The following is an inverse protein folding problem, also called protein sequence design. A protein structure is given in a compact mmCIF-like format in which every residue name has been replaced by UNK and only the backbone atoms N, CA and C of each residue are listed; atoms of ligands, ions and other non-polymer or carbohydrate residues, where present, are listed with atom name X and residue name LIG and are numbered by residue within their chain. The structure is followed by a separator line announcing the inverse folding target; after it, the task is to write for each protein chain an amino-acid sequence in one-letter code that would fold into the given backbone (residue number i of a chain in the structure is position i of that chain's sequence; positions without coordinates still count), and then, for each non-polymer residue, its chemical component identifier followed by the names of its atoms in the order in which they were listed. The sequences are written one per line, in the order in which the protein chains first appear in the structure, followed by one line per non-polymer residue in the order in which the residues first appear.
data_IF_972205832554
#
_entry.id   IF_972205832554
#
_cell.length_a   1.000
_cell.length_b   1.000
_cell.length_c   1.000
_cell.angle_alpha   90.00
_cell.angle_beta   90.00
_cell.angle_gamma   90.00
#
_symmetry.space_group_name_H-M   'P 1'
#
loop_
_entity.id
_entity.type
_entity.pdbx_description
1 polymer ?
#
# COMPACT_ATOMS: atom_id res chain seq x y z
N UNK A 1 -8.02 1.27 10.55
CA UNK A 1 -7.50 1.74 9.67
C UNK A 1 -5.76 1.47 10.24
N UNK A 2 -5.26 -0.04 9.99
CA UNK A 2 -3.65 -0.11 10.24
C UNK A 2 -3.02 0.46 9.13
N UNK A 3 -2.63 1.10 9.74
CA UNK A 3 -1.31 2.31 8.89
C UNK A 3 -0.12 1.34 8.13
N UNK A 4 -0.17 1.07 7.11
CA UNK A 4 1.00 0.18 6.53
C UNK A 4 2.48 0.98 6.57
N UNK A 5 2.95 0.62 7.65
CA UNK A 5 4.12 1.34 8.16
C UNK A 5 5.16 0.56 6.86
N UNK A 6 5.20 1.40 5.81
CA UNK A 6 6.40 1.00 4.90
C UNK A 6 7.42 0.77 5.41
N UNK A 7 8.12 -0.14 5.58
CA UNK A 7 9.41 -0.54 6.10
C UNK A 7 10.44 -0.48 4.63
N UNK A 8 10.19 0.45 3.98
CA UNK A 8 11.19 1.37 3.04
C UNK A 8 11.68 2.79 3.66
N UNK A 9 10.86 3.36 4.36
CA UNK A 9 11.09 5.07 5.08
C UNK A 9 12.52 5.08 5.80
N UNK A 10 12.39 4.18 6.52
CA UNK A 10 13.40 4.18 7.91
C UNK A 10 14.94 3.67 7.40
N UNK A 11 15.11 2.77 6.15
CA UNK A 11 16.08 2.35 5.38
C UNK A 11 16.64 3.83 4.37
N UNK A 12 15.57 4.14 3.92
CA UNK A 12 15.97 5.50 3.03
C UNK A 12 16.33 6.94 4.48
N UNK A 13 15.61 6.78 5.54
CA UNK A 13 16.45 7.73 6.58
C UNK A 13 17.70 7.18 6.75
N UNK A 14 17.92 5.88 6.95
CA UNK A 14 19.45 5.71 7.29
C UNK A 14 20.42 5.53 6.66
N UNK A 15 19.80 6.14 5.16
CA UNK A 15 20.47 5.72 4.25
C UNK A 15 21.17 7.13 3.74
N UNK A 16 20.11 7.98 3.56
CA UNK A 16 20.17 9.39 3.56
C UNK A 16 20.42 10.35 5.09
N UNK A 17 21.02 9.63 6.21
CA UNK A 17 21.58 9.86 7.08
C UNK A 17 22.85 10.56 6.44
N UNK A 18 23.74 11.88 6.42
CA UNK A 18 24.61 12.28 6.13
C UNK A 18 26.23 11.57 6.75
N UNK A 19 25.78 11.47 7.94
CA UNK A 19 26.38 11.08 9.15
C UNK A 19 27.03 9.77 8.91
N UNK A 20 25.85 8.93 8.74
CA UNK A 20 25.80 7.23 8.97
C UNK A 20 26.26 6.65 7.06
N UNK A 21 25.54 7.21 6.54
CA UNK A 21 25.79 6.53 5.09
C UNK A 21 26.93 5.97 4.47
N UNK A 22 28.10 7.07 5.17
CA UNK A 22 29.38 6.78 3.98
C UNK A 22 29.82 5.72 4.90
N UNK A 23 29.87 5.89 5.91
CA UNK A 23 30.70 4.63 6.78
C UNK A 23 29.69 3.39 6.59
N UNK A 24 28.72 3.32 6.86
CA UNK A 24 27.48 2.23 6.39
C UNK A 24 27.92 1.26 5.01
N UNK A 25 28.64 2.51 4.06
CA UNK A 25 28.55 1.83 2.76
C UNK A 25 30.18 1.77 2.39
N UNK A 26 31.02 2.39 3.16
CA UNK A 26 32.56 1.78 3.52
C UNK A 26 32.78 0.93 3.92
N UNK A 27 31.91 0.20 5.03
CA UNK A 27 32.01 -0.80 5.38
C UNK A 27 32.16 -2.23 4.16
N UNK A 28 31.07 -1.78 3.74
CA UNK A 28 30.73 -2.87 2.32
C UNK A 28 32.19 -2.78 1.51
N UNK A 29 32.90 -1.89 1.05
CA UNK A 29 33.96 -1.68 0.27
C UNK A 29 34.93 -2.13 1.39
N UNK A 30 34.84 -2.28 2.69
CA UNK A 30 36.26 -3.13 3.39
C UNK A 30 36.44 -3.95 3.01
N UNK A 31 35.96 -5.43 2.86
CA UNK A 31 37.03 -6.52 3.05
C UNK A 31 37.65 -6.72 1.45
N UNK A 32 37.60 -5.73 1.07
CA UNK A 32 38.63 -5.86 -0.84
C UNK A 32 39.55 -4.60 -0.12
N UNK A 33 39.23 -3.71 0.10
CA UNK A 33 40.02 -2.26 0.41
C UNK A 33 41.05 -2.48 1.21
N UNK A 34 40.88 -3.16 2.60
CA UNK A 34 41.53 -3.59 3.71
C UNK A 34 43.06 -4.45 2.94
N UNK A 35 42.43 -5.37 2.53
CA UNK A 35 43.67 -6.02 2.03
C UNK A 35 44.23 -5.74 0.74
N UNK A 36 43.83 -4.73 0.27
CA UNK A 36 44.50 -3.78 -1.25
C UNK A 36 45.54 -3.22 -0.25
N UNK A 37 45.28 -2.09 0.80
CA UNK A 37 45.68 -1.19 1.42
C UNK A 37 46.79 -1.74 1.82
N UNK A 38 46.64 -2.61 2.85
CA UNK A 38 47.69 -3.73 3.63
C UNK A 38 48.98 -4.18 2.96
N UNK A 39 48.37 -4.41 1.51
CA UNK A 39 49.43 -5.49 0.56
C UNK A 39 50.62 -4.04 -0.07
N UNK A 40 49.58 -3.15 -0.78
CA UNK A 40 50.25 -2.12 -1.32
C UNK A 40 50.67 -0.58 -0.90
N UNK A 41 50.25 -0.36 0.32
CA UNK A 41 50.43 0.55 1.11
C UNK A 41 50.26 0.51 2.90
N UNK A 42 51.57 -0.50 3.38
CA UNK A 42 51.55 -0.81 4.95
C UNK A 42 51.75 0.53 6.07
N UNK A 43 52.56 1.15 5.60
CA UNK A 43 52.33 2.15 6.50
C UNK A 43 51.34 3.37 6.42
N UNK A 44 50.35 3.31 5.58
CA UNK A 44 48.96 3.81 5.82
C UNK A 44 47.76 3.07 6.66
N UNK A 45 48.28 1.84 6.97
CA UNK A 45 47.45 0.70 6.92
C UNK A 45 47.91 0.37 8.61
N UNK A 46 49.04 0.62 9.06
CA UNK A 46 49.40 0.44 10.35
C UNK A 46 48.42 1.92 11.21
N UNK A 47 48.83 3.03 10.86
CA UNK A 47 48.13 4.47 11.01
C UNK A 47 46.97 3.80 11.26
N UNK A 48 45.65 3.18 10.33
CA UNK A 48 44.47 3.62 10.92
C UNK A 48 43.55 1.68 10.91
N UNK A 49 44.83 1.21 11.15
CA UNK A 49 44.30 -0.21 11.67
C UNK A 49 43.49 -0.34 12.52
N UNK A 50 42.79 0.14 13.19
CA UNK A 50 41.71 -0.27 14.50
C UNK A 50 40.59 0.16 13.52
N UNK A 51 40.82 1.16 12.58
CA UNK A 51 39.28 1.40 12.12
C UNK A 51 38.62 0.68 10.97
N UNK A 52 40.01 0.10 10.05
CA UNK A 52 39.94 -0.95 9.50
C UNK A 52 39.63 -2.76 9.58
N UNK A 53 40.27 -3.02 11.19
CA UNK A 53 39.08 -4.14 11.68
C UNK A 53 38.15 -3.62 12.42
N UNK A 54 37.87 -2.74 12.75
CA UNK A 54 36.29 -2.60 13.29
C UNK A 54 35.34 -2.30 12.19
N UNK A 55 35.94 -1.61 10.73
CA UNK A 55 34.89 -1.41 8.92
C UNK A 55 34.49 -3.09 8.88
N UNK A 56 35.82 -4.52 8.91
CA UNK A 56 35.71 -5.41 8.73
C UNK A 56 34.70 -6.19 9.22
N UNK A 57 34.97 -5.99 10.88
CA UNK A 57 34.26 -6.94 11.73
C UNK A 57 32.39 -6.33 11.72
N UNK A 58 32.58 -4.70 11.08
CA UNK A 58 30.82 -4.36 11.12
C UNK A 58 29.90 -5.23 9.58
N UNK A 59 30.70 -5.15 8.48
CA UNK A 59 30.52 -6.04 7.54
C UNK A 59 29.32 -6.96 7.91
N UNK A 60 29.38 -8.30 8.44
CA UNK A 60 28.39 -9.34 8.75
C UNK A 60 27.19 -8.92 9.02
N UNK A 61 27.27 -7.98 10.48
CA UNK A 61 26.42 -6.94 11.20
C UNK A 61 25.33 -6.75 10.46
N UNK A 62 25.85 -5.39 9.88
CA UNK A 62 25.31 -4.61 9.05
C UNK A 62 24.72 -5.29 7.63
N UNK A 63 25.60 -6.61 7.05
CA UNK A 63 24.36 -7.23 5.80
C UNK A 63 23.62 -7.77 6.44
N UNK A 64 23.51 -8.57 7.61
CA UNK A 64 22.01 -9.20 8.50
C UNK A 64 21.44 -8.16 8.30
N UNK A 65 21.33 -6.98 9.87
CA UNK A 65 20.43 -6.09 9.17
C UNK A 65 19.88 -5.58 8.16
N UNK A 66 20.33 -5.10 7.13
CA UNK A 66 19.59 -4.57 5.60
C UNK A 66 19.02 -5.76 5.42
N UNK A 67 19.62 -7.16 5.27
CA UNK A 67 18.82 -7.96 4.84
C UNK A 67 17.55 -8.53 5.66
N UNK A 68 17.67 -7.89 6.77
CA UNK A 68 16.73 -8.59 8.00
C UNK A 68 15.56 -7.82 7.29
N UNK A 69 15.91 -6.25 7.41
CA UNK A 69 15.13 -5.05 6.87
C UNK A 69 14.15 -5.18 5.48
N UNK A 70 15.44 -5.42 4.92
CA UNK A 70 14.88 -5.89 3.38
C UNK A 70 13.51 -7.00 2.99
N UNK A 71 13.79 -7.87 4.07
CA UNK A 71 13.23 -9.24 3.93
C UNK A 71 11.94 -8.58 4.44
N UNK A 72 10.73 -8.88 4.14
CA UNK A 72 9.59 -8.87 5.07
C UNK A 72 9.62 -9.34 6.06
N UNK A 73 9.51 -9.05 7.17
CA UNK A 73 9.57 -9.51 8.80
C UNK A 73 8.52 -11.03 8.06
N UNK A 74 7.13 -10.83 7.91
CA UNK A 74 6.04 -11.24 7.87
C UNK A 74 5.66 -13.02 6.75
N UNK A 75 7.21 -13.29 6.51
CA UNK A 75 8.26 -14.21 5.57
C UNK A 75 7.81 -15.49 6.09
N UNK A 76 7.84 -15.33 7.47
CA UNK A 76 7.94 -15.92 9.04
C UNK A 76 6.83 -15.59 9.96
N UNK A 77 6.10 -16.46 10.11
CA UNK A 77 4.99 -16.34 11.36
C UNK A 77 3.74 -15.46 11.57
N UNK A 78 3.13 -15.82 10.79
CA UNK A 78 1.90 -15.69 10.90
C UNK A 78 0.56 -17.05 10.11
N UNK A 79 1.52 -18.12 10.37
CA UNK A 79 0.43 -19.23 10.42
C UNK A 79 -0.19 -19.57 11.45
N UNK A 80 -1.16 -18.82 12.12
CA UNK A 80 -1.60 -18.86 13.53
C UNK A 80 -2.61 -17.56 13.99
N UNK A 81 -3.72 -17.87 14.03
CA UNK A 81 -4.40 -16.45 13.99
C UNK A 81 -5.23 -15.77 12.43
N UNK A 82 -6.76 -16.66 12.83
CA UNK A 82 -7.87 -16.39 12.27
C UNK A 82 -7.75 -15.96 10.48
N UNK A 83 -8.24 -16.97 9.66
CA UNK A 83 -9.16 -17.22 9.10
C UNK A 83 -9.59 -18.26 8.41
N UNK A 84 -11.05 -18.90 8.58
CA UNK A 84 -11.17 -20.27 8.32
C UNK A 84 -10.64 -20.42 6.59
N UNK A 85 -10.41 -22.10 7.06
CA UNK A 85 -10.30 -22.77 5.75
C UNK A 85 -11.40 -22.77 4.93
N UNK A 86 -11.52 -22.69 3.81
CA UNK A 86 -12.60 -22.98 3.21
C UNK A 86 -12.45 -24.82 2.90
N UNK A 87 -13.76 -25.39 3.46
CA UNK A 87 -13.71 -27.00 3.66
C UNK A 87 -13.25 -27.51 1.95
N UNK A 88 -12.75 -28.47 1.74
CA UNK A 88 -12.49 -29.41 1.41
C UNK A 88 -12.41 -29.18 -0.30
N UNK A 89 -10.96 -29.46 -0.43
CA UNK A 89 -10.30 -29.48 -2.00
C UNK A 89 -9.25 -30.79 -2.17
N UNK A 90 -9.18 -31.99 -2.79
CA UNK A 90 -8.53 -33.34 -2.72
C UNK A 90 -7.11 -32.84 -2.65
N UNK A 91 -6.73 -33.37 -1.86
CA UNK A 91 -4.79 -33.82 -1.95
C UNK A 91 -4.87 -33.83 -3.55
N UNK A 92 -3.67 -32.48 -4.06
CA UNK A 92 -3.21 -33.43 -5.20
C UNK A 92 -1.58 -33.04 -4.92
N UNK A 93 -0.82 -34.81 -5.11
CA UNK A 93 0.69 -34.36 -4.06
C UNK A 93 1.10 -33.36 -4.86
N UNK A 94 1.80 -33.17 -4.60
CA UNK A 94 3.32 -32.70 -3.87
C UNK A 94 4.05 -31.78 -4.84
N UNK A 95 4.14 -31.01 -5.55
CA UNK A 95 5.05 -29.89 -5.73
C UNK A 95 5.57 -28.86 -4.35
N UNK A 96 6.15 -29.89 -3.52
CA UNK A 96 7.16 -29.23 -2.25
C UNK A 96 7.76 -28.20 -2.65
N UNK A 97 6.77 -26.73 -2.87
CA UNK A 97 8.06 -25.68 -2.83
C UNK A 97 8.35 -25.31 -1.76
N UNK A 98 10.00 -26.35 -2.01
CA UNK A 98 10.98 -26.19 -1.23
C UNK A 98 10.81 -24.45 -0.46
N UNK A 99 10.47 -24.80 1.08
CA UNK A 99 10.27 -23.53 1.82
C UNK A 99 11.63 -23.48 2.23
N UNK A 100 12.38 -22.21 1.68
CA UNK A 100 13.99 -22.73 1.86
C UNK A 100 14.03 -22.28 4.06
N UNK A 101 14.74 -23.59 4.34
CA UNK A 101 15.38 -23.24 5.82
C UNK A 101 15.73 -22.08 5.96
N UNK A 102 15.20 -21.14 7.23
CA UNK A 102 14.99 -19.89 7.75
C UNK A 102 16.57 -19.55 7.61
N UNK A 103 17.77 -20.48 8.42
CA UNK A 103 19.12 -19.77 8.35
C UNK A 103 20.00 -19.59 7.58
N UNK A 104 19.76 -20.95 6.69
CA UNK A 104 20.01 -20.79 5.04
C UNK A 104 20.05 -19.56 4.24
N UNK A 105 18.89 -19.58 4.47
CA UNK A 105 18.01 -18.18 3.27
C UNK A 105 18.99 -16.73 3.72
N UNK A 106 19.01 -16.75 5.12
CA UNK A 106 19.84 -15.81 5.27
C UNK A 106 21.20 -15.15 4.79
N UNK A 107 21.72 -16.32 5.39
CA UNK A 107 23.18 -16.44 4.98
C UNK A 107 23.58 -16.29 3.38
N UNK A 108 23.15 -16.95 2.50
CA UNK A 108 22.95 -16.72 1.17
C UNK A 108 22.63 -15.02 0.27
N UNK A 109 21.90 -14.84 1.04
CA UNK A 109 21.48 -13.45 0.88
C UNK A 109 22.50 -12.39 1.29
N UNK A 110 23.21 -12.47 2.66
CA UNK A 110 24.59 -11.92 3.18
C UNK A 110 25.38 -11.96 2.33
N UNK A 111 25.64 -13.54 1.81
CA UNK A 111 27.08 -13.58 0.74
C UNK A 111 26.61 -12.84 -0.63
N UNK A 112 25.42 -13.30 -0.70
CA UNK A 112 25.19 -12.33 -2.50
C UNK A 112 24.96 -10.53 -2.05
N UNK A 113 24.93 -10.42 -0.90
CA UNK A 113 25.14 -8.69 -0.46
C UNK A 113 26.69 -8.50 -0.64
N UNK A 114 27.26 -8.87 0.08
CA UNK A 114 28.40 -8.33 0.61
C UNK A 114 29.57 -9.21 -0.95
N UNK A 115 29.39 -10.03 -1.22
CA UNK A 115 29.87 -11.06 -2.67
C UNK A 115 30.09 -10.08 -3.90
N UNK A 116 28.47 -9.56 -3.83
CA UNK A 116 28.34 -8.60 -5.37
C UNK A 116 29.33 -6.72 -5.20
N UNK A 117 29.06 -6.60 -3.57
CA UNK A 117 29.68 -5.13 -3.20
C UNK A 117 31.20 -4.91 -3.56
N UNK A 118 31.77 -6.59 -2.56
CA UNK A 118 33.31 -6.57 -2.69
C UNK A 118 33.35 -7.03 -4.90
N UNK A 119 32.73 -7.37 -5.36
CA UNK A 119 33.08 -7.40 -6.47
C UNK A 119 33.14 -6.34 -7.23
N UNK A 120 32.05 -5.80 -6.82
CA UNK A 120 32.15 -4.01 -7.94
C UNK A 120 33.54 -3.04 -7.06
N UNK A 121 33.39 -3.41 -5.43
CA UNK A 121 35.24 -2.95 -4.73
C UNK A 121 36.08 -2.91 -5.65
N UNK A 122 36.42 -4.23 -5.89
CA UNK A 122 37.62 -5.39 -6.30
C UNK A 122 37.77 -4.49 -8.37
N UNK A 123 36.66 -4.63 -8.70
CA UNK A 123 36.50 -4.18 -10.29
C UNK A 123 37.11 -2.84 -10.29
N UNK A 124 36.64 -1.92 -9.95
CA UNK A 124 37.17 -0.33 -9.75
C UNK A 124 38.47 -0.18 -8.84
N UNK A 125 38.66 -0.97 -7.58
CA UNK A 125 40.21 -0.83 -7.37
C UNK A 125 41.23 -1.11 -8.59
N UNK A 126 40.76 -2.69 -9.35
CA UNK A 126 41.72 -3.07 -10.46
C UNK A 126 41.71 -1.80 -12.05
N UNK A 127 40.75 -1.22 -11.81
CA UNK A 127 40.54 -0.26 -12.62
C UNK A 127 41.10 0.87 -12.90
N UNK A 128 42.36 0.89 -12.18
CA UNK A 128 43.27 2.04 -11.85
C UNK A 128 43.05 3.63 -11.05
N UNK A 129 42.02 3.18 -10.32
CA UNK A 129 41.41 4.82 -9.22
C UNK A 129 42.07 4.12 -8.02
N UNK A 130 43.75 5.22 -8.11
CA UNK A 130 44.44 5.56 -7.09
C UNK A 130 43.92 6.30 -6.21
N UNK A 131 43.21 5.56 -4.91
CA UNK A 131 42.80 6.55 -4.06
C UNK A 131 43.38 7.57 -2.79
N UNK A 132 44.80 7.28 -3.20
CA UNK A 132 46.11 8.34 -2.82
C UNK A 132 46.16 8.86 -4.03
N UNK A 133 46.20 10.34 -4.20
CA UNK A 133 46.13 11.82 -4.89
C UNK A 133 45.63 12.69 -4.41
N UNK A 134 46.06 13.52 -5.72
CA UNK A 134 44.75 15.16 -5.78
C UNK A 134 43.92 14.64 -5.53
N UNK A 135 43.55 13.77 -6.81
CA UNK A 135 41.74 13.30 -7.46
C UNK A 135 41.14 12.62 -5.78
N UNK A 136 42.18 11.80 -5.00
CA UNK A 136 41.32 10.87 -4.03
C UNK A 136 39.94 10.94 -3.49
N UNK A 137 39.46 12.55 -3.42
CA UNK A 137 37.60 12.95 -3.10
C UNK A 137 37.24 12.55 -4.07
N UNK A 138 37.79 12.83 -5.13
CA UNK A 138 36.60 12.29 -6.72
C UNK A 138 36.33 10.94 -6.20
N UNK A 139 37.35 10.17 -6.77
CA UNK A 139 37.15 8.35 -6.50
C UNK A 139 37.14 8.02 -5.21
N UNK A 140 37.09 8.25 -4.13
CA UNK A 140 36.66 7.73 -3.21
C UNK A 140 34.62 7.52 -3.43
N UNK A 141 34.51 9.31 -3.78
CA UNK A 141 33.04 9.53 -3.87
C UNK A 141 32.75 8.59 -5.18
N UNK A 142 33.21 8.40 -6.36
CA UNK A 142 32.96 7.06 -7.32
C UNK A 142 32.59 5.94 -6.92
N UNK A 143 33.57 5.32 -5.74
CA UNK A 143 33.58 3.81 -5.62
C UNK A 143 32.36 3.84 -4.42
N UNK A 144 32.34 5.05 -3.15
CA UNK A 144 30.75 4.81 -2.33
C UNK A 144 29.68 4.92 -3.11
N UNK A 145 29.63 5.72 -4.33
CA UNK A 145 28.52 5.88 -5.07
C UNK A 145 28.14 4.50 -5.78
N UNK A 146 28.63 3.71 -6.31
CA UNK A 146 28.78 2.52 -7.02
C UNK A 146 28.54 1.60 -5.98
N UNK A 147 29.36 1.05 -5.00
CA UNK A 147 29.22 0.37 -3.79
C UNK A 147 27.55 0.73 -2.92
N UNK A 148 27.31 1.55 -3.15
CA UNK A 148 25.96 2.31 -2.59
C UNK A 148 25.09 2.06 -3.78
N UNK A 149 24.93 2.27 -4.78
CA UNK A 149 24.18 1.68 -5.83
C UNK A 149 24.01 -0.05 -5.93
N UNK A 150 24.96 -0.71 -5.80
CA UNK A 150 25.08 -1.89 -5.75
C UNK A 150 24.51 -2.84 -4.62
N UNK A 151 24.06 -1.58 -3.33
CA UNK A 151 23.69 -2.52 -1.98
C UNK A 151 22.38 -1.96 -2.39
N UNK A 152 21.99 -0.86 -3.20
CA UNK A 152 20.83 -0.45 -3.34
C UNK A 152 19.84 -1.95 -4.34
N UNK A 153 20.53 -2.00 -5.33
CA UNK A 153 19.91 -2.93 -6.38
C UNK A 153 19.59 -4.03 -5.78
N UNK A 154 20.94 -4.85 -5.01
CA UNK A 154 20.74 -5.95 -4.39
C UNK A 154 20.00 -6.25 -3.72
N UNK A 155 19.51 -5.48 -2.44
CA UNK A 155 18.50 -4.94 -1.48
C UNK A 155 16.87 -5.19 -2.28
N UNK A 156 17.01 -4.09 -2.99
CA UNK A 156 15.71 -4.58 -3.68
C UNK A 156 15.52 -5.22 -4.91
N UNK A 157 16.52 -6.28 -5.08
CA UNK A 157 16.12 -7.65 -5.72
C UNK A 157 15.70 -8.98 -4.45
N UNK A 158 16.64 -8.67 -3.74
CA UNK A 158 16.31 -9.85 -2.63
C UNK A 158 14.32 -9.49 -1.82
N UNK A 159 14.52 -8.53 -1.82
CA UNK A 159 12.94 -7.88 -1.31
C UNK A 159 11.91 -8.66 -2.22
N UNK A 160 12.18 -8.27 -3.87
CA UNK A 160 11.37 -8.67 -4.95
C UNK A 160 11.45 -10.59 -4.62
N UNK A 161 12.75 -11.12 -4.65
CA UNK A 161 12.65 -12.64 -4.23
C UNK A 161 11.92 -13.22 -2.86
N UNK A 162 11.76 -12.25 -1.94
CA UNK A 162 11.43 -12.58 -0.81
C UNK A 162 9.63 -12.26 -0.65
N UNK A 163 9.37 -11.55 -1.65
CA UNK A 163 7.85 -11.46 -1.76
C UNK A 163 7.27 -12.93 -1.54
N UNK A 164 6.14 -12.90 -0.30
CA UNK A 164 5.54 -13.81 -0.18
C UNK A 164 4.98 -14.51 -1.47
N UNK A 165 4.55 -15.99 -1.49
CA UNK A 165 4.10 -16.46 -2.73
C UNK A 165 2.45 -16.26 -2.78
N UNK A 166 2.27 -15.11 -3.46
CA UNK A 166 0.59 -15.47 -3.89
C UNK A 166 0.40 -16.47 -4.58
N UNK A 167 -0.59 -17.35 -4.19
CA UNK A 167 -1.03 -17.93 -5.58
C UNK A 167 -1.50 -17.40 -6.93
N UNK A 168 -1.71 -17.89 -7.99
CA UNK A 168 -1.27 -17.58 -9.34
C UNK A 168 -2.85 -17.32 -9.37
N UNK A 169 -3.56 -16.19 -9.54
CA UNK A 169 -4.98 -16.01 -10.10
C UNK A 169 -5.01 -16.21 -11.38
N UNK A 170 -6.05 -17.34 -12.10
CA UNK A 170 -6.47 -17.74 -12.95
C UNK A 170 -7.13 -16.74 -14.19
N UNK A 171 -6.99 -17.30 -15.32
CA UNK A 171 -8.01 -16.00 -16.03
C UNK A 171 -9.08 -16.51 -16.35
N UNK A 172 -9.77 -17.65 -15.41
CA UNK A 172 -11.12 -17.78 -14.93
C UNK A 172 -11.54 -17.28 -14.27
N UNK A 173 -10.99 -17.49 -13.22
CA UNK A 173 -11.13 -16.69 -11.34
C UNK A 173 -11.38 -15.05 -12.12
N UNK A 174 -10.30 -13.94 -12.91
CA UNK A 174 -10.59 -13.13 -13.46
C UNK A 174 -11.30 -12.66 -14.01
N UNK A 175 -12.17 -13.44 -15.22
CA UNK A 175 -13.28 -13.76 -15.96
C UNK A 175 -14.38 -13.46 -14.85
N UNK A 176 -14.47 -15.02 -13.75
CA UNK A 176 -15.71 -14.78 -13.51
C UNK A 176 -16.29 -13.40 -12.40
N UNK A 177 -15.21 -13.02 -12.01
CA UNK A 177 -14.99 -11.40 -11.04
C UNK A 177 -14.92 -10.40 -11.96
N UNK A 178 -14.74 -10.54 -13.53
CA UNK A 178 -15.15 -9.47 -13.82
C UNK A 178 -16.73 -9.63 -14.56
N UNK A 179 -17.33 -10.75 -14.86
CA UNK A 179 -18.79 -10.99 -14.88
C UNK A 179 -19.79 -10.52 -13.66
N UNK A 180 -19.04 -10.75 -12.74
CA UNK A 180 -19.53 -10.23 -10.97
C UNK A 180 -19.59 -9.01 -11.45
N UNK A 181 -18.34 -8.21 -11.33
CA UNK A 181 -18.23 -6.53 -11.28
C UNK A 181 -18.98 -5.60 -12.15
N UNK A 182 -19.20 -6.29 -13.20
CA UNK A 182 -19.95 -5.56 -14.30
C UNK A 182 -21.34 -5.85 -13.60
N UNK A 183 -22.10 -6.98 -13.14
CA UNK A 183 -23.57 -7.04 -12.97
C UNK A 183 -23.48 -6.19 -11.49
N UNK A 184 -22.80 -6.13 -10.70
CA UNK A 184 -23.17 -5.18 -9.50
C UNK A 184 -22.58 -3.60 -9.79
N UNK A 185 -22.09 -3.68 -11.30
CA UNK A 185 -21.90 -1.79 -11.22
C UNK A 185 -23.32 -2.20 -11.93
N UNK A 186 -24.12 -2.57 -13.31
CA UNK A 186 -25.13 -2.39 -13.54
C UNK A 186 -26.61 -2.25 -12.27
N UNK A 187 -26.31 -3.54 -11.40
CA UNK A 187 -27.57 -2.84 -9.91
C UNK A 187 -27.09 -1.20 -9.21
N UNK A 188 -25.58 -1.49 -9.08
CA UNK A 188 -25.45 0.08 -8.87
C UNK A 188 -25.67 1.26 -9.45
N UNK A 189 -25.91 1.44 -10.64
CA UNK A 189 -26.28 2.27 -11.54
C UNK A 189 -27.74 2.64 -11.34
N UNK A 190 -28.41 1.24 -11.33
CA UNK A 190 -29.70 1.51 -11.37
C UNK A 190 -30.01 1.73 -9.73
N UNK A 191 -29.76 1.24 -8.93
CA UNK A 191 -30.16 1.61 -7.55
C UNK A 191 -29.55 3.51 -7.67
N UNK A 192 -28.36 3.90 -8.58
CA UNK A 192 -28.23 5.65 -8.42
C UNK A 192 -29.45 6.19 -8.52
N UNK A 193 -29.82 6.04 -10.21
CA UNK A 193 -31.00 6.62 -10.74
C UNK A 193 -32.39 6.23 -10.13
N UNK A 194 -32.31 5.54 -9.08
CA UNK A 194 -33.82 5.43 -8.20
C UNK A 194 -33.10 6.50 -7.33
N UNK A 195 -32.15 6.63 -6.35
CA UNK A 195 -31.77 7.40 -5.43
C UNK A 195 -32.04 9.01 -6.41
N UNK A 196 -30.95 9.22 -7.70
CA UNK A 196 -31.48 10.47 -8.04
C UNK A 196 -32.91 11.07 -8.29
N UNK A 197 -33.35 10.41 -8.33
CA UNK A 197 -34.86 10.67 -8.44
C UNK A 197 -35.87 10.80 -6.94
N UNK A 198 -34.97 9.80 -6.04
CA UNK A 198 -35.72 10.60 -4.54
C UNK A 198 -35.20 11.31 -4.14
N UNK A 199 -33.67 11.95 -4.33
CA UNK A 199 -33.22 13.40 -4.08
C UNK A 199 -34.36 14.31 -4.69
N UNK A 200 -34.30 14.29 -6.33
CA UNK A 200 -35.64 15.07 -6.91
C UNK A 200 -36.46 15.36 -6.57
N UNK A 201 -37.28 14.32 -5.94
CA UNK A 201 -38.79 14.53 -5.36
C UNK A 201 -38.81 15.55 -4.26
N UNK A 202 -37.61 15.03 -3.29
CA UNK A 202 -37.41 15.49 -1.36
C UNK A 202 -36.92 17.28 -2.48
N UNK A 203 -36.13 17.92 -3.32
CA UNK A 203 -35.98 19.18 -3.73
C UNK A 203 -37.61 19.80 -3.90
N UNK A 204 -38.12 19.28 -4.97
CA UNK A 204 -39.05 19.67 -5.44
C UNK A 204 -39.95 20.21 -3.84
N UNK A 205 -40.28 18.82 -2.98
CA UNK A 205 -40.95 19.63 -1.99
C UNK A 205 -40.42 20.33 -0.50
N UNK A 206 -39.05 20.16 -0.89
CA UNK A 206 -38.36 21.42 0.07
C UNK A 206 -38.85 22.76 -0.28
N UNK A 207 -38.50 23.03 -1.89
CA UNK A 207 -39.01 23.99 -2.82
C UNK A 207 -40.35 24.59 -2.06
N UNK A 208 -41.29 23.99 -2.68
CA UNK A 208 -42.96 24.34 -2.21
C UNK A 208 -42.83 24.44 -0.57
N UNK A 209 -42.13 23.62 0.35
CA UNK A 209 -42.65 23.84 1.86
C UNK A 209 -41.45 25.05 2.42
N UNK A 210 -40.85 26.05 1.41
CA UNK A 210 -39.69 27.07 1.88
C UNK A 210 -41.34 28.30 1.56
N UNK A 211 -42.20 28.00 0.79
CA UNK A 211 -42.99 29.28 0.21
C UNK A 211 -43.57 29.17 1.87
N UNK A 212 -44.36 28.31 2.53
CA UNK A 212 -45.30 27.80 3.64
C UNK A 212 -44.92 28.54 4.79
N UNK A 213 -43.43 28.30 5.14
CA UNK A 213 -42.48 28.74 6.58
C UNK A 213 -43.39 27.66 7.60
N UNK A 214 -44.52 26.79 7.36
CA UNK A 214 -44.29 26.12 8.91
C UNK A 214 -43.79 25.00 9.17
N UNK A 215 -43.77 25.44 10.86
CA UNK A 215 -42.43 24.70 11.36
C UNK A 215 -42.82 23.12 11.35
N UNK A 216 -44.24 22.54 11.01
CA UNK A 216 -44.67 20.90 10.67
C UNK A 216 -44.08 20.80 10.09
N UNK A 217 -44.29 21.46 8.81
CA UNK A 217 -44.15 20.71 7.28
C UNK A 217 -42.48 21.27 7.20
N UNK A 218 -41.64 21.67 7.95
CA UNK A 218 -40.36 21.76 7.96
C UNK A 218 -40.10 20.57 8.38
N UNK A 219 -40.03 20.40 10.00
CA UNK A 219 -40.17 19.31 10.66
C UNK A 219 -40.11 18.01 10.13
N UNK A 220 -41.02 17.83 9.07
CA UNK A 220 -41.14 16.60 8.70
C UNK A 220 -40.10 16.52 7.52
N UNK A 221 -40.42 17.72 6.47
CA UNK A 221 -38.56 17.81 5.49
C UNK A 221 -37.62 17.48 6.18
N UNK A 222 -37.25 17.91 7.41
CA UNK A 222 -35.97 17.38 8.06
C UNK A 222 -35.62 16.01 8.11
N UNK A 223 -37.15 15.35 8.40
CA UNK A 223 -36.54 14.06 8.75
C UNK A 223 -36.89 13.23 7.53
N UNK A 224 -37.41 13.71 6.47
CA UNK A 224 -37.52 13.44 5.62
C UNK A 224 -35.79 13.23 4.39
N UNK A 225 -35.59 14.80 4.71
CA UNK A 225 -34.06 14.64 4.33
C UNK A 225 -32.92 13.95 5.00
N UNK A 226 -33.34 13.85 6.19
CA UNK A 226 -32.36 12.90 7.21
C UNK A 226 -31.85 11.58 6.39
N UNK A 227 -33.67 10.90 6.63
CA UNK A 227 -34.13 9.37 5.76
C UNK A 227 -33.19 9.11 4.49
N UNK A 228 -33.15 10.26 3.41
CA UNK A 228 -32.91 10.20 2.57
C UNK A 228 -31.31 10.43 2.41
N UNK A 229 -30.52 11.06 3.16
CA UNK A 229 -29.26 10.86 3.28
C UNK A 229 -28.64 9.69 4.03
N UNK A 230 -29.76 8.83 4.81
CA UNK A 230 -29.16 7.69 4.63
C UNK A 230 -29.18 6.37 3.74
N UNK A 231 -30.30 6.80 3.37
CA UNK A 231 -30.45 5.55 2.60
C UNK A 231 -29.35 6.01 1.52
N UNK A 232 -28.90 6.78 0.97
CA UNK A 232 -27.82 7.74 0.31
C UNK A 232 -26.78 6.85 0.46
N UNK A 233 -26.34 7.12 1.75
CA UNK A 233 -25.31 6.92 2.70
C UNK A 233 -25.18 5.25 2.37
N UNK A 234 -26.37 4.17 2.82
CA UNK A 234 -26.37 2.82 2.79
C UNK A 234 -25.18 2.35 1.43
N UNK A 235 -26.10 2.64 0.27
CA UNK A 235 -25.76 2.64 -1.28
C UNK A 235 -24.26 3.18 -1.38
N UNK A 236 -23.45 4.48 -1.22
CA UNK A 236 -22.34 4.89 -0.95
C UNK A 236 -21.36 3.36 -0.29
N UNK A 237 -21.28 2.97 0.83
CA UNK A 237 -20.83 2.39 1.27
C UNK A 237 -20.90 1.13 0.96
N UNK A 238 -21.51 0.53 0.04
CA UNK A 238 -21.98 -0.91 -1.09
C UNK A 238 -20.75 -0.41 -2.03
N UNK A 239 -21.01 0.50 -2.51
CA UNK A 239 -19.94 1.37 -3.90
C UNK A 239 -18.77 1.15 -3.06
N UNK A 240 -18.37 1.75 -1.65
CA UNK A 240 -16.94 1.36 -1.72
C UNK A 240 -16.88 -0.20 -0.69
N UNK A 241 -17.43 -0.75 -0.92
CA UNK A 241 -17.16 -2.35 -0.60
C UNK A 241 -16.66 -2.89 -2.03
N UNK A 242 -17.65 -2.99 -2.43
CA UNK A 242 -17.53 -3.51 -3.85
C UNK A 242 -15.98 -2.60 -4.87
N UNK A 243 -15.93 -1.61 -4.24
CA UNK A 243 -14.45 -0.73 -4.41
C UNK A 243 -13.20 -1.20 -4.84
N UNK A 244 -13.39 -1.47 -3.15
CA UNK A 244 -12.50 -2.34 -2.60
C UNK A 244 -11.86 -3.69 -3.06
N UNK A 245 -12.80 -4.41 -3.41
CA UNK A 245 -12.65 -5.96 -3.53
C UNK A 245 -12.19 -6.10 -4.47
N UNK A 246 -12.62 -5.18 -5.72
CA UNK A 246 -12.20 -4.96 -7.08
C UNK A 246 -10.77 -4.58 -7.36
N UNK A 247 -10.38 -3.62 -6.56
CA UNK A 247 -9.14 -2.67 -6.48
C UNK A 247 -8.38 -3.77 -6.09
N UNK A 248 -8.52 -4.52 -4.88
CA UNK A 248 -7.76 -5.61 -4.37
C UNK A 248 -7.24 -6.67 -5.36
N UNK A 249 -8.08 -6.89 -5.97
CA UNK A 249 -8.33 -7.99 -7.12
C UNK A 249 -7.33 -7.71 -8.08
N UNK A 250 -7.80 -6.34 -8.70
CA UNK A 250 -6.89 -5.57 -9.93
C UNK A 250 -5.46 -5.71 -9.29
N UNK A 251 -4.97 -4.79 -8.23
CA UNK A 251 -3.78 -5.39 -7.63
C UNK A 251 -2.92 -6.54 -7.09
N UNK A 252 -3.79 -7.84 -6.48
CA UNK A 252 -3.11 -8.98 -6.44
C UNK A 252 -2.81 -9.44 -7.76
N UNK A 253 -3.11 -9.34 -8.83
CA UNK A 253 -3.00 -9.65 -10.07
C UNK A 253 -1.76 -9.14 -10.59
N UNK A 254 -1.86 -8.13 -10.62
CA UNK A 254 -0.62 -7.26 -11.07
C UNK A 254 0.48 -7.87 -10.13
N UNK A 255 0.55 -7.63 -9.17
CA UNK A 255 1.53 -8.52 -8.14
C UNK A 255 2.15 -9.96 -8.62
N UNK A 256 1.01 -10.79 -8.83
CA UNK A 256 1.45 -12.29 -9.17
C UNK A 256 2.76 -11.65 -10.89
N UNK A 257 1.48 -10.67 -11.42
CA UNK A 257 2.75 -10.62 -12.75
C UNK A 257 3.77 -10.55 -12.29
N UNK A 258 4.57 -10.28 -11.14
CA UNK A 258 5.74 -9.85 -11.15
C UNK A 258 6.96 -10.92 -10.34
N UNK A 259 6.06 -11.78 -10.03
CA UNK A 259 6.93 -12.96 -9.62
C UNK A 259 7.59 -13.26 -9.94
N UNK A 260 8.95 -13.66 -9.45
CA UNK A 260 9.74 -14.46 -10.21
C UNK A 260 9.58 -15.85 -11.05
N UNK A 261 8.82 -16.78 -10.26
CA UNK A 261 8.61 -17.66 -10.94
C UNK A 261 7.27 -18.09 -11.67
N UNK A 262 6.61 -16.60 -12.13
CA UNK A 262 5.80 -16.05 -13.25
C UNK A 262 6.46 -15.85 -14.10
N UNK A 263 7.98 -15.13 -13.58
CA UNK A 263 8.69 -14.36 -14.59
C UNK A 263 9.65 -15.26 -15.66
N UNK A 264 10.17 -16.55 -14.90
CA UNK A 264 10.95 -17.53 -15.61
C UNK A 264 10.13 -18.43 -16.33
N UNK A 265 8.59 -19.07 -15.74
CA UNK A 265 7.94 -19.87 -16.59
C UNK A 265 7.21 -19.28 -17.63
N UNK A 266 6.93 -17.99 -17.89
CA UNK A 266 6.71 -17.33 -18.97
C UNK A 266 7.79 -17.39 -20.39
N UNK A 267 8.85 -17.27 -19.88
CA UNK A 267 9.78 -16.62 -20.53
C UNK A 267 10.24 -18.23 -21.49
N UNK A 268 9.94 -19.32 -20.52
CA UNK A 268 10.48 -20.74 -20.75
C UNK A 268 9.01 -21.81 -21.82
N UNK A 269 8.29 -21.03 -21.90
CA UNK A 269 6.50 -21.50 -21.64
C UNK A 269 5.95 -20.69 -22.50
N UNK A 270 5.61 -21.36 -23.62
CA UNK A 270 4.43 -20.29 -24.51
C UNK A 270 2.58 -20.48 -24.33
N UNK A 271 2.76 -21.26 -23.77
CA UNK A 271 1.08 -21.65 -23.31
C UNK A 271 1.26 -20.50 -21.83
N UNK A 272 1.94 -20.41 -21.18
CA UNK A 272 2.45 -19.48 -20.44
C UNK A 272 2.34 -17.92 -20.41
N UNK A 273 3.20 -17.91 -21.74
CA UNK A 273 3.52 -16.32 -22.19
C UNK A 273 1.64 -16.58 -22.81
N UNK A 274 0.78 -16.58 -23.68
CA UNK A 274 -0.34 -16.75 -23.70
C UNK A 274 -1.54 -16.51 -22.56
N UNK A 275 -1.65 -17.82 -21.23
CA UNK A 275 -2.49 -17.34 -20.47
C UNK A 275 -2.14 -15.96 -20.01
N UNK A 276 -1.21 -15.44 -19.54
CA UNK A 276 -0.68 -14.21 -19.15
C UNK A 276 -1.06 -12.92 -19.95
N UNK A 277 -1.35 -13.16 -21.34
CA UNK A 277 -1.53 -12.43 -22.12
C UNK A 277 -3.10 -12.31 -22.20
N UNK A 278 -3.71 -12.80 -22.38
CA UNK A 278 -4.84 -13.12 -21.60
C UNK A 278 -5.43 -12.70 -20.18
N UNK A 279 -4.38 -13.06 -19.42
CA UNK A 279 -5.57 -12.65 -18.00
C UNK A 279 -5.07 -11.31 -17.94
N UNK A 280 -3.79 -10.25 -18.52
CA UNK A 280 -3.37 -8.91 -18.84
C UNK A 280 -4.99 -8.15 -19.26
N UNK A 281 -5.42 -8.60 -20.33
CA UNK A 281 -6.61 -8.39 -20.81
C UNK A 281 -7.58 -8.06 -20.58
N UNK A 282 -8.09 -9.40 -19.49
CA UNK A 282 -8.97 -9.67 -18.25
C UNK A 282 -8.61 -8.13 -17.35
N UNK A 283 -7.45 -8.58 -17.15
CA UNK A 283 -7.48 -7.76 -15.93
C UNK A 283 -7.53 -5.92 -16.23
N UNK A 284 -7.92 -5.98 -17.74
CA UNK A 284 -7.63 -4.66 -17.97
C UNK A 284 -9.88 -4.11 -18.26
N UNK A 285 -10.27 -4.88 -18.42
CA UNK A 285 -11.53 -4.95 -18.43
C UNK A 285 -11.85 -4.22 -16.49
N UNK A 286 -10.84 -5.48 -16.09
CA UNK A 286 -11.68 -5.52 -14.49
C UNK A 286 -11.12 -3.95 -13.82
N UNK A 287 -10.21 -3.43 -14.05
CA UNK A 287 -9.68 -2.33 -13.92
C UNK A 287 -10.50 -1.14 -14.64
N UNK A 288 -10.93 -1.14 -15.63
CA UNK A 288 -12.22 -0.25 -16.51
C UNK A 288 -13.50 -0.22 -15.54
N UNK A 289 -14.37 -1.59 -15.26
CA UNK A 289 -15.03 -1.95 -14.39
C UNK A 289 -14.81 -0.85 -12.88
N UNK A 290 -13.57 -0.92 -12.38
CA UNK A 290 -13.21 -0.18 -10.93
C UNK A 290 -12.97 1.22 -11.07
N UNK A 291 -12.98 1.83 -12.41
CA UNK A 291 -12.70 2.85 -12.68
C UNK A 291 -13.98 3.49 -12.38
N UNK A 292 -15.13 2.62 -13.14
CA UNK A 292 -16.42 3.06 -13.45
C UNK A 292 -16.91 3.00 -11.79
N UNK A 293 -16.56 2.29 -11.40
CA UNK A 293 -16.91 2.29 -10.28
C UNK A 293 -16.68 3.54 -9.09
N UNK A 294 -15.34 3.67 -9.54
CA UNK A 294 -14.67 5.04 -8.39
C UNK A 294 -15.90 6.20 -8.74
N UNK A 295 -16.32 6.06 -9.91
CA UNK A 295 -16.76 7.57 -10.59
C UNK A 295 -18.16 7.50 -9.72
N UNK A 296 -18.85 6.16 -9.79
CA UNK A 296 -20.22 6.14 -9.17
C UNK A 296 -20.26 6.25 -7.33
N UNK A 297 -18.85 6.18 -6.93
CA UNK A 297 -18.77 6.12 -5.11
C UNK A 297 -18.28 7.65 -5.41
N UNK A 298 -17.75 8.58 -6.06
CA UNK A 298 -17.79 9.86 -6.34
C UNK A 298 -19.10 10.78 -6.23
N UNK A 299 -19.50 10.24 -7.01
CA UNK A 299 -21.29 11.04 -7.46
C UNK A 299 -21.90 10.76 -6.14
N UNK A 300 -21.79 9.39 -5.86
CA UNK A 300 -22.47 9.05 -4.36
C UNK A 300 -22.32 10.26 -3.53
N UNK A 301 -20.91 10.05 -2.88
CA UNK A 301 -20.16 10.88 -1.58
C UNK A 301 -20.66 12.09 -2.39
N UNK A 302 -20.71 12.88 -3.31
CA UNK A 302 -21.02 14.44 -3.59
C UNK A 302 -22.53 14.53 -3.01
N UNK A 303 -23.30 13.28 -3.70
CA UNK A 303 -24.95 13.65 -2.94
C UNK A 303 -25.00 13.63 -2.08
N UNK A 304 -24.15 12.40 -1.21
CA UNK A 304 -24.17 12.34 0.16
C UNK A 304 -23.86 13.97 0.89
N UNK A 305 -23.08 14.28 0.68
CA UNK A 305 -22.40 15.78 1.38
C UNK A 305 -23.72 16.68 0.83
N UNK A 306 -24.24 16.85 -0.58
CA UNK A 306 -25.49 17.47 -0.80
C UNK A 306 -26.17 17.43 -0.02
N UNK A 307 -26.95 16.53 0.68
CA UNK A 307 -27.92 16.30 1.47
C UNK A 307 -27.76 16.70 2.87
N UNK A 308 -26.20 16.84 3.27
CA UNK A 308 -26.23 16.67 4.56
C UNK A 308 -25.95 18.49 4.96
N UNK A 309 -25.54 19.03 3.55
CA UNK A 309 -25.64 20.28 3.76
C UNK A 309 -27.17 21.10 3.90
N UNK A 310 -28.32 20.14 3.11
CA UNK A 310 -29.05 20.69 3.14
C UNK A 310 -30.17 20.53 4.34
N UNK A 311 -29.58 18.96 5.04
CA UNK A 311 -30.12 19.02 6.32
C UNK A 311 -29.67 19.75 7.20
N UNK A 312 -28.48 20.14 7.37
CA UNK A 312 -28.41 21.13 8.05
C UNK A 312 -28.68 22.65 8.24
N UNK A 313 -28.66 23.34 6.68
CA UNK A 313 -29.94 24.22 6.72
C UNK A 313 -31.03 24.12 7.18
N UNK A 314 -32.16 23.42 6.66
CA UNK A 314 -33.38 23.03 7.17
C UNK A 314 -33.11 23.18 9.01
N UNK A 315 -32.51 22.67 9.27
CA UNK A 315 -31.88 22.48 10.71
C UNK A 315 -32.12 23.85 11.47
N UNK A 316 -31.30 24.83 10.63
CA UNK A 316 -31.02 26.32 10.50
C UNK A 316 -31.95 27.28 10.95
N UNK A 317 -32.84 26.88 9.59
CA UNK A 317 -34.47 27.52 8.81
C UNK A 317 -35.17 27.51 10.04
N UNK A 318 -35.17 26.19 10.45
CA UNK A 318 -36.24 25.86 11.47
C UNK A 318 -36.09 26.72 12.78
N UNK A 319 -34.63 26.67 13.18
CA UNK A 319 -34.21 27.13 14.25
C UNK A 319 -34.92 28.92 14.40
N UNK A 320 -34.62 29.61 13.25
CA UNK A 320 -33.96 30.93 12.63
C UNK A 320 -35.88 31.45 12.65
N UNK A 321 -36.76 30.82 11.80
CA UNK A 321 -37.64 31.20 10.89
C UNK A 321 -39.03 30.78 11.45
N UNK A 322 -39.05 29.50 12.46
CA UNK A 322 -39.86 29.27 13.17
C UNK A 322 -40.57 29.36 14.82
N UNK A 323 -39.57 30.38 15.02
CA UNK A 323 -40.14 30.92 16.50
C UNK A 323 -39.77 30.32 17.75
N UNK A 324 -40.33 30.22 18.79
CA UNK A 324 -40.00 29.53 19.83
C UNK A 324 -40.61 27.83 20.00
N UNK A 325 -41.14 27.74 19.07
CA UNK A 325 -40.90 26.00 18.67
C UNK A 325 -39.91 26.01 17.59
N UNK A 326 -39.68 26.39 16.75
CA UNK A 326 -38.38 25.85 15.93
C UNK A 326 -36.93 25.85 17.15
N UNK A 327 -36.95 26.90 18.11
CA UNK A 327 -35.88 26.89 18.61
C UNK A 327 -35.93 25.95 19.89
N UNK A 328 -36.89 25.63 20.45
CA UNK A 328 -37.09 24.29 21.71
C UNK A 328 -36.81 22.71 20.65
N UNK A 329 -37.40 22.77 19.43
CA UNK A 329 -37.41 21.62 18.27
C UNK A 329 -35.64 21.85 18.32
N UNK A 330 -34.67 22.35 17.99
CA UNK A 330 -33.56 22.68 17.48
C UNK A 330 -32.41 22.16 18.55
N UNK A 331 -32.95 22.53 20.14
CA UNK A 331 -32.12 22.54 21.47
C UNK A 331 -32.40 20.98 21.80
N UNK A 332 -33.78 20.69 21.84
CA UNK A 332 -34.18 19.25 22.10
C UNK A 332 -33.57 18.03 20.79
N UNK A 333 -32.97 18.29 19.70
CA UNK A 333 -31.96 17.81 18.63
C UNK A 333 -30.42 17.73 19.05
N UNK A 334 -29.95 18.73 19.72
CA UNK A 334 -28.85 18.90 20.20
C UNK A 334 -28.71 18.45 21.20
N UNK A 335 -29.28 17.90 22.26
CA UNK A 335 -29.42 17.16 23.70
C UNK A 335 -29.15 15.74 23.00
N UNK A 336 -30.22 15.52 22.06
CA UNK A 336 -30.09 13.87 21.79
C UNK A 336 -29.17 13.29 21.10
N UNK A 337 -28.42 14.40 20.39
CA UNK A 337 -26.72 14.55 19.81
C UNK A 337 -25.90 14.02 20.62
N UNK A 338 -25.57 14.74 21.58
CA UNK A 338 -24.38 15.49 22.71
C UNK A 338 -25.30 14.24 23.65
N UNK A 339 -26.03 13.34 24.15
CA UNK A 339 -25.97 12.31 24.22
C UNK A 339 -25.90 10.81 23.98
N UNK A 340 -26.34 11.08 22.32
CA UNK A 340 -25.43 9.86 21.81
C UNK A 340 -23.83 10.05 21.75
N UNK A 341 -23.43 11.13 21.46
CA UNK A 341 -21.97 11.27 21.59
C UNK A 341 -21.28 10.85 22.83
N UNK A 342 -21.94 11.01 23.93
CA UNK A 342 -21.25 10.85 25.06
C UNK A 342 -21.31 9.48 25.85
N UNK A 343 -22.40 8.68 25.21
CA UNK A 343 -22.54 7.02 25.05
C UNK A 343 -21.37 6.37 23.94
N UNK A 344 -21.24 7.31 23.00
CA UNK A 344 -20.38 6.84 22.28
C UNK A 344 -18.79 7.04 22.69
N UNK A 345 -18.90 7.33 23.70
CA UNK A 345 -17.17 8.17 24.37
C UNK A 345 -16.46 9.25 23.29
N UNK A 346 -17.42 10.33 22.76
CA UNK A 346 -16.87 11.28 21.77
C UNK A 346 -17.29 12.39 22.88
N UNK A 347 -15.85 13.12 22.91
CA UNK A 347 -16.14 14.49 23.12
C UNK A 347 -17.58 15.78 22.40
N UNK A 348 -18.02 16.12 23.79
CA UNK A 348 -19.20 16.98 23.03
C UNK A 348 -18.74 18.07 22.65
N UNK A 349 -19.06 18.73 21.49
CA UNK A 349 -18.47 19.68 20.93
C UNK A 349 -19.91 21.37 20.54
#
# INVERSE_FOLDING_TARGET
MSGARSGCLPILALLASPCLAPYGVAAFATPVLAPYVYLNHPSSFAKDRTVWLVLLAAVPVLAFVLVRWASPADGRLRGRGDRHPPASRARRPGLRARRPHPIRGYLDRILLLVGSTSAVTLCLAWSGHDMYGPLAGVETMILLGAVGGTLIVVLVGIRRWDRPYVAPVTVEQVRAHNQRARKELRRIRADNERVTRMVAKLEAKLTDAHTRRDFAVLRTMHHESYGCADSVYVHYRSVEESLGLVSQLVRSVRITGWQPSGVVRRAVNRKARVAFVQLRTETGGLAGTAGELRSEWTRNRDLVQTLNVRTADLKCQIRDECGPAGLRWFEALQDRRDAARLAEGKPVS
#
